data_IF_685375298402
#
_entry.id   IF_685375298402
#
_cell.length_a   1.000
_cell.length_b   1.000
_cell.length_c   1.000
_cell.angle_alpha   90.00
_cell.angle_beta   90.00
_cell.angle_gamma   90.00
#
_symmetry.space_group_name_H-M   'P 1'
#
loop_
_entity.id
_entity.type
_entity.pdbx_description
1 polymer ?
#
# COMPACT_ATOMS: atom_id res chain seq x y z
N UNK A 1 8.52 -12.35 17.98
CA UNK A 1 7.46 -13.37 17.17
C UNK A 1 7.24 -11.98 16.13
N UNK A 2 7.54 -12.44 14.88
CA UNK A 2 7.76 -11.38 13.78
C UNK A 2 6.42 -11.16 13.52
N UNK A 3 5.49 -9.97 13.75
CA UNK A 3 4.03 -10.24 14.57
C UNK A 3 3.31 -9.02 13.04
N UNK A 4 3.62 -8.41 12.89
CA UNK A 4 3.09 -7.01 11.98
C UNK A 4 3.98 -6.00 11.15
N UNK A 5 5.31 -5.93 11.89
CA UNK A 5 6.41 -5.54 11.75
C UNK A 5 6.55 -5.89 9.88
N UNK A 6 6.85 -7.36 9.88
CA UNK A 6 7.47 -8.15 8.65
C UNK A 6 6.57 -7.89 7.82
N UNK A 7 5.07 -7.57 7.77
CA UNK A 7 4.10 -8.20 6.78
C UNK A 7 4.36 -6.17 5.93
N UNK A 8 4.13 -5.35 6.41
CA UNK A 8 4.88 -3.71 6.38
C UNK A 8 5.73 -4.03 5.42
N UNK A 9 6.84 -4.30 5.67
CA UNK A 9 8.11 -3.89 4.91
C UNK A 9 7.96 -5.00 4.07
N UNK A 10 7.96 -6.15 4.10
CA UNK A 10 7.47 -7.17 2.46
C UNK A 10 6.69 -6.09 1.53
N UNK A 11 5.34 -5.73 2.17
CA UNK A 11 5.00 -4.78 0.99
C UNK A 11 5.14 -3.34 0.52
N UNK A 12 6.11 -2.86 1.42
CA UNK A 12 6.37 -1.90 1.18
C UNK A 12 7.92 -2.42 -0.21
N UNK A 13 8.97 -3.51 0.26
CA UNK A 13 9.76 -4.09 -0.50
C UNK A 13 9.03 -4.18 -1.97
N UNK A 14 7.68 -5.03 -1.78
CA UNK A 14 7.10 -5.29 -2.94
C UNK A 14 6.64 -4.16 -3.97
N UNK A 15 6.15 -3.45 -3.44
CA UNK A 15 5.97 -2.36 -4.44
C UNK A 15 7.00 -1.37 -4.49
N UNK A 16 8.26 -1.14 -3.97
CA UNK A 16 9.25 -0.83 -4.68
C UNK A 16 9.92 -1.52 -5.58
N UNK A 17 10.15 -2.61 -5.67
CA UNK A 17 10.96 -3.89 -6.60
C UNK A 17 9.71 -3.80 -7.76
N UNK A 18 8.28 -3.32 -8.03
CA UNK A 18 7.47 -2.71 -8.97
C UNK A 18 7.84 -1.71 -9.14
N UNK A 19 8.18 -0.78 -8.37
CA UNK A 19 8.83 0.34 -9.12
C UNK A 19 9.74 0.19 -10.12
N UNK A 20 11.00 -0.38 -9.40
CA UNK A 20 12.22 -0.84 -10.50
C UNK A 20 12.39 -1.67 -11.53
N UNK A 21 10.83 -2.58 -11.22
CA UNK A 21 10.72 -3.44 -12.34
C UNK A 21 10.34 -2.42 -13.97
N UNK A 22 9.12 -1.35 -13.48
CA UNK A 22 8.68 -0.34 -14.48
C UNK A 22 9.63 0.13 -14.92
N UNK A 23 10.49 0.77 -14.33
CA UNK A 23 11.46 1.43 -14.77
C UNK A 23 12.45 1.22 -16.04
N UNK A 24 12.13 -0.43 -16.68
CA UNK A 24 12.69 -0.90 -17.48
C UNK A 24 11.92 -1.24 -18.59
N UNK A 25 10.62 -0.83 -18.21
CA UNK A 25 9.68 -0.74 -19.48
C UNK A 25 9.39 0.51 -19.89
N UNK A 26 8.84 0.66 -21.08
CA UNK A 26 8.33 1.71 -21.93
C UNK A 26 7.90 3.03 -20.83
N UNK A 27 8.59 4.31 -21.15
CA UNK A 27 8.05 5.73 -20.21
C UNK A 27 6.54 5.29 -19.88
N UNK A 28 5.37 5.31 -20.62
CA UNK A 28 3.97 5.53 -20.23
C UNK A 28 3.63 3.89 -19.38
N UNK A 29 4.42 3.01 -19.53
CA UNK A 29 4.22 1.99 -18.56
C UNK A 29 4.57 2.34 -17.01
N UNK A 30 5.76 2.71 -17.18
CA UNK A 30 5.98 3.20 -15.91
C UNK A 30 5.70 4.07 -14.81
N UNK A 31 4.84 5.53 -15.68
CA UNK A 31 3.89 5.79 -15.19
C UNK A 31 2.34 5.34 -14.75
N UNK A 32 2.45 4.58 -15.64
CA UNK A 32 0.79 4.48 -15.47
C UNK A 32 1.17 2.72 -14.37
N UNK A 33 2.34 2.06 -13.60
CA UNK A 33 2.38 1.65 -12.94
C UNK A 33 2.69 2.08 -11.54
N UNK A 34 3.55 3.14 -11.66
CA UNK A 34 3.77 4.63 -10.55
C UNK A 34 2.32 5.27 -9.74
N UNK A 35 1.64 5.93 -11.05
CA UNK A 35 0.11 6.05 -10.95
C UNK A 35 -0.53 4.65 -10.34
N UNK A 36 -0.71 3.69 -10.41
CA UNK A 36 -1.67 2.79 -10.21
C UNK A 36 -1.27 2.58 -8.75
N UNK A 37 0.38 2.64 -8.47
CA UNK A 37 0.42 2.06 -7.03
C UNK A 37 0.21 3.61 -6.16
N UNK A 38 0.15 4.76 -6.76
CA UNK A 38 -0.39 5.47 -5.63
C UNK A 38 -1.73 5.69 -5.47
N UNK A 39 -2.65 5.00 -6.48
CA UNK A 39 -4.06 4.79 -6.37
C UNK A 39 -4.48 3.80 -5.15
N UNK A 40 -3.60 2.60 -5.04
CA UNK A 40 -3.61 1.23 -3.91
C UNK A 40 -3.23 2.02 -2.69
N UNK A 41 -2.72 2.59 -2.93
CA UNK A 41 -1.97 3.70 -1.29
C UNK A 41 -3.22 4.65 -0.85
N UNK A 42 -3.57 5.06 -1.88
CA UNK A 42 -4.82 6.25 -1.65
C UNK A 42 -6.25 6.05 -1.48
N UNK A 43 -5.79 4.22 -1.21
CA UNK A 43 -7.67 3.38 -1.52
C UNK A 43 -8.44 3.75 -2.14
N UNK A 44 -7.83 4.05 -3.43
CA UNK A 44 -8.89 4.59 -4.61
C UNK A 44 -9.28 3.25 -5.36
N UNK A 45 -8.16 2.46 -5.39
CA UNK A 45 -8.02 0.79 -6.35
C UNK A 45 -8.02 0.05 -5.56
N UNK A 46 -9.39 -0.93 -4.63
CA UNK A 46 -8.90 -2.46 -3.97
C UNK A 46 -8.01 -3.04 -4.57
N UNK A 47 -7.60 -3.79 -3.89
CA UNK A 47 -6.28 -4.86 -3.91
C UNK A 47 -7.05 -5.61 -5.33
N UNK A 48 -7.70 -6.02 -5.45
CA UNK A 48 -8.24 -6.96 -6.99
C UNK A 48 -8.09 -6.44 -8.14
N UNK A 49 -8.93 -5.19 -8.12
CA UNK A 49 -8.85 -4.29 -8.92
C UNK A 49 -7.15 -4.03 -9.99
N UNK A 50 -6.00 -3.64 -8.63
CA UNK A 50 -4.78 -3.41 -8.88
C UNK A 50 -4.11 -4.16 -9.56
N UNK A 51 -4.46 -5.84 -8.87
CA UNK A 51 -3.78 -7.21 -9.53
C UNK A 51 -4.24 -6.68 -10.93
N UNK A 52 -5.71 -6.69 -11.07
CA UNK A 52 -5.81 -6.92 -12.73
C UNK A 52 -5.64 -6.34 -13.63
N UNK A 53 -5.38 -4.95 -13.27
CA UNK A 53 -4.80 -3.76 -13.73
C UNK A 53 -3.03 -3.97 -14.09
N UNK A 54 -2.62 -4.38 -13.08
CA UNK A 54 -1.36 -4.64 -13.15
C UNK A 54 -0.49 -5.89 -14.02
N UNK A 55 -1.45 -6.57 -14.13
CA UNK A 55 -1.28 -8.07 -14.78
C UNK A 55 -1.39 -7.74 -16.51
N UNK A 56 -2.45 -6.67 -16.93
CA UNK A 56 -2.40 -6.45 -18.22
C UNK A 56 -1.72 -5.09 -18.54
N UNK A 57 -1.01 -4.22 -17.45
CA UNK A 57 -0.15 -3.44 -18.14
C UNK A 57 1.62 -4.20 -18.58
N UNK A 58 1.86 -5.13 -17.51
CA UNK A 58 3.40 -6.02 -17.44
C UNK A 58 3.09 -7.57 -17.99
N UNK A 59 1.84 -7.67 -18.42
CA UNK A 59 1.68 -9.11 -19.22
C UNK A 59 1.96 -9.78 -18.55
N UNK A 60 1.94 -9.95 -16.93
CA UNK A 60 2.05 -10.88 -15.73
C UNK A 60 0.96 -12.12 -15.69
N UNK A 61 1.34 -13.05 -14.85
CA UNK A 61 0.41 -14.06 -14.55
C UNK A 61 -0.35 -13.88 -13.25
N UNK A 62 -1.40 -14.56 -13.01
CA UNK A 62 -1.92 -13.57 -12.05
C UNK A 62 -2.03 -14.64 -10.73
N UNK A 63 -0.81 -13.67 -9.67
CA UNK A 63 -0.95 -14.15 -8.30
C UNK A 63 -1.62 -14.59 -7.23
N UNK A 64 -2.58 -16.06 -6.99
CA UNK A 64 -3.44 -16.56 -6.12
C UNK A 64 -3.35 -15.77 -4.67
N UNK A 65 -1.90 -15.51 -4.21
CA UNK A 65 -2.23 -15.15 -2.71
C UNK A 65 -1.62 -13.42 -2.69
N UNK A 66 -1.31 -12.81 -3.91
CA UNK A 66 -1.07 -11.20 -3.43
C UNK A 66 -1.90 -10.62 -3.10
N UNK A 67 -3.58 -10.95 -3.65
CA UNK A 67 -4.57 -10.15 -3.34
C UNK A 67 -4.67 -10.12 -1.83
N UNK A 68 -5.01 -11.35 -1.19
CA UNK A 68 -5.19 -11.47 0.42
C UNK A 68 -3.61 -11.06 0.83
N UNK A 69 -2.56 -11.05 0.34
CA UNK A 69 -1.36 -10.20 1.40
C UNK A 69 -1.41 -8.77 0.88
N UNK A 70 -2.31 -8.03 0.14
CA UNK A 70 -2.11 -6.62 0.08
C UNK A 70 -3.21 -6.32 0.92
N UNK A 71 -4.73 -6.99 0.95
CA UNK A 71 -5.59 -6.82 2.22
C UNK A 71 -4.96 -6.70 3.45
N UNK A 72 -4.03 -8.00 4.07
CA UNK A 72 -3.37 -7.72 5.02
C UNK A 72 -2.31 -6.90 5.56
N UNK A 73 -1.61 -6.28 4.33
CA UNK A 73 -0.29 -5.31 4.65
C UNK A 73 -0.87 -4.00 4.50
N UNK A 74 -1.39 -4.01 3.02
CA UNK A 74 -2.00 -2.25 3.25
C UNK A 74 -2.43 -1.49 4.21
N UNK A 75 -2.82 -1.64 5.21
CA UNK A 75 -3.44 -1.24 6.45
C UNK A 75 -2.30 -0.82 7.16
N UNK A 76 -1.47 -1.62 7.72
CA UNK A 76 -0.13 -1.41 8.33
C UNK A 76 0.60 -0.22 7.45
N UNK A 77 0.95 -0.72 6.42
CA UNK A 77 1.89 0.34 5.51
C UNK A 77 0.95 1.76 5.51
N UNK A 78 0.08 1.58 4.72
CA UNK A 78 -0.17 2.99 5.19
C UNK A 78 -0.48 3.78 6.23
N UNK A 79 -0.44 3.12 7.36
CA UNK A 79 -0.59 4.23 8.61
C UNK A 79 1.71 3.91 8.78
N UNK A 80 2.21 3.18 8.29
CA UNK A 80 3.53 3.52 8.49
C UNK A 80 3.81 4.55 7.71
N UNK A 81 3.36 5.00 6.49
CA UNK A 81 3.72 5.62 5.49
C UNK A 81 3.40 7.28 6.40
N UNK A 82 2.22 6.87 6.94
CA UNK A 82 1.54 8.60 7.16
C UNK A 82 2.28 8.72 8.31
N UNK A 83 3.03 7.97 9.66
CA UNK A 83 4.14 8.34 10.90
C UNK A 83 5.03 8.40 9.71
N UNK A 84 5.54 8.52 9.16
CA UNK A 84 6.79 8.46 8.23
C UNK A 84 7.99 7.52 8.91
N UNK A 85 7.27 6.33 9.19
CA UNK A 85 8.29 5.05 9.87
C UNK A 85 8.71 4.48 8.67
N UNK A 86 7.77 4.41 7.36
CA UNK A 86 8.52 3.83 5.98
C UNK A 86 8.43 5.17 5.34
N UNK A 87 9.21 4.55 4.39
CA UNK A 87 8.89 5.46 2.96
C UNK A 87 9.11 4.94 1.62
N UNK A 88 8.78 5.38 0.67
CA UNK A 88 8.90 4.39 -0.66
C UNK A 88 9.17 5.04 -1.77
N UNK A 89 10.08 5.40 -2.12
CA UNK A 89 10.43 6.46 -3.46
C UNK A 89 9.71 6.45 -4.54
N UNK A 90 9.44 7.51 -5.17
CA UNK A 90 8.44 8.12 -5.85
C UNK A 90 6.62 7.91 -5.52
N UNK A 91 6.52 7.26 -4.16
CA UNK A 91 5.19 7.19 -3.89
C UNK A 91 5.16 8.97 -2.72
N UNK A 92 3.97 8.89 -2.79
CA UNK A 92 3.17 9.61 -1.44
C UNK A 92 2.59 9.13 -0.23
N UNK A 93 2.73 9.80 0.57
CA UNK A 93 1.81 9.17 1.62
C UNK A 93 0.62 9.25 1.46
N UNK A 94 -0.26 8.40 2.04
CA UNK A 94 -1.68 8.51 1.53
C UNK A 94 -2.33 9.84 2.53
N UNK A 95 -3.33 9.77 2.13
CA UNK A 95 -3.93 10.94 3.27
C UNK A 95 -4.77 10.17 4.29
N UNK A 96 -4.53 11.45 5.29
CA UNK A 96 -4.13 10.67 6.46
C UNK A 96 -5.94 10.50 7.26
N UNK A 97 -7.10 10.88 6.30
CA UNK A 97 -8.55 10.18 6.92
C UNK A 97 -8.72 8.68 6.01
N UNK A 98 -7.59 8.05 5.30
CA UNK A 98 -7.64 6.92 4.35
C UNK A 98 -6.92 6.03 5.76
N UNK A 99 -6.72 6.23 6.67
CA UNK A 99 -5.20 5.65 7.48
C UNK A 99 -6.68 5.67 8.63
N UNK A 100 -6.95 6.36 9.59
CA UNK A 100 -7.99 6.60 10.55
C UNK A 100 -9.28 5.72 10.41
N UNK A 101 -10.05 5.09 9.05
CA UNK A 101 -11.21 4.28 9.07
C UNK A 101 -11.13 3.28 9.83
N UNK A 102 -9.66 2.79 10.08
CA UNK A 102 -9.83 1.13 10.57
C UNK A 102 -8.95 1.44 12.23
N UNK A 103 -8.95 2.97 12.83
CA UNK A 103 -8.38 2.75 13.69
C UNK A 103 -10.38 3.44 14.76
N UNK A 104 -11.03 2.80 14.26
CA UNK A 104 -12.31 2.87 15.00
C UNK A 104 -12.49 1.64 16.65
N UNK A 105 -11.08 1.16 17.01
CA UNK A 105 -11.32 0.56 18.54
C UNK A 105 -10.51 1.13 19.34
N UNK A 106 -10.80 2.28 19.40
CA UNK A 106 -9.90 2.64 20.67
C UNK A 106 -11.11 2.94 22.19
N UNK A 107 -11.27 2.51 22.93
CA UNK A 107 -12.66 2.79 23.84
C UNK A 107 -12.27 4.47 24.49
N UNK A 108 -13.02 4.88 25.07
CA UNK A 108 -12.99 6.38 25.51
C UNK A 108 -11.60 6.28 27.06
N UNK A 109 -11.18 7.64 27.37
CA UNK A 109 -11.02 7.66 28.45
C UNK A 109 -10.93 9.40 28.53
N UNK A 110 -12.12 9.30 29.00
CA UNK A 110 -12.84 10.86 29.56
C UNK A 110 -11.55 10.54 30.68
N UNK A 111 -10.84 11.89 31.02
CA UNK A 111 -10.31 12.58 32.06
C UNK A 111 -10.38 13.68 32.46
N UNK A 112 -11.84 13.59 33.44
CA UNK A 112 -12.39 14.70 34.11
C UNK A 112 -11.12 15.00 35.36
N UNK A 113 -11.49 16.19 35.65
CA UNK A 113 -10.85 17.26 37.18
C UNK A 113 -9.13 18.09 36.22
N UNK A 114 -9.69 19.02 36.57
CA UNK A 114 -10.44 19.67 37.87
C UNK A 114 -10.76 21.28 37.53
#
# INVERSE_FOLDING_TARGET
RPTTDNTKEKCRKFLANLLELSSREPKPVERNVRTLIQELIDAKVEPEEFCDRLEKLLNASPQPCLIGFLKKSLPLLRQSLVTKELVIDGIKPPPPHVVFSIAGAVPQVQQQQQ
#
